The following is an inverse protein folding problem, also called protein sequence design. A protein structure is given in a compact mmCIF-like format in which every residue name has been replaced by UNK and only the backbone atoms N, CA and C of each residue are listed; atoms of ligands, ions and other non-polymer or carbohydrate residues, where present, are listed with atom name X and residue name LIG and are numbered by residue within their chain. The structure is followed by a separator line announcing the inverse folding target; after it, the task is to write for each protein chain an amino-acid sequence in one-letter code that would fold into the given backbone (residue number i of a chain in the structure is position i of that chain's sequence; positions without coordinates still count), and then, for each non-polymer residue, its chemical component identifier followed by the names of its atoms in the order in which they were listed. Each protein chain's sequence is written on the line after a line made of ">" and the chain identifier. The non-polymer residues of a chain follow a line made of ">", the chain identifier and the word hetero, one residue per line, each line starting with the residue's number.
data_IF_669019629598
#
_entry.id   IF_669019629598
#
_cell.length_a   1.000
_cell.length_b   1.000
_cell.length_c   1.000
_cell.angle_alpha   90.00
_cell.angle_beta   90.00
_cell.angle_gamma   90.00
#
_symmetry.space_group_name_H-M   'P 1'
#
loop_
_entity.id
_entity.type
_entity.pdbx_description
1 polymer ?
#
# COMPACT_ATOMS: atom_id res chain seq x y z
N UNK A 1 9.39 15.73 2.04
CA UNK A 1 9.26 17.20 2.93
C UNK A 1 9.14 17.76 4.50
N UNK A 2 7.58 17.47 4.39
CA UNK A 2 7.20 17.89 6.17
C UNK A 2 7.98 17.04 7.01
N UNK A 3 8.89 16.51 6.80
CA UNK A 3 9.70 15.46 8.52
C UNK A 3 11.33 16.85 8.63
N UNK A 4 11.48 17.24 7.46
CA UNK A 4 12.54 18.06 6.99
C UNK A 4 11.86 19.64 7.77
N UNK A 5 10.82 20.03 7.32
CA UNK A 5 10.11 21.20 8.03
C UNK A 5 10.07 20.86 9.47
N UNK A 6 9.31 19.75 9.83
CA UNK A 6 9.18 20.01 11.43
C UNK A 6 10.56 19.52 12.10
N UNK A 7 11.58 19.22 11.48
CA UNK A 7 12.95 19.15 12.09
C UNK A 7 13.86 20.02 11.95
N UNK A 8 13.27 21.35 11.07
CA UNK A 8 13.90 22.29 11.21
C UNK A 8 12.96 23.69 11.99
N UNK A 9 11.90 23.58 11.85
CA UNK A 9 10.79 23.97 12.86
C UNK A 9 11.36 23.51 14.38
N UNK A 10 11.83 22.50 15.04
CA UNK A 10 12.25 21.92 15.87
C UNK A 10 13.30 22.72 16.68
N UNK A 11 14.12 22.35 15.39
CA UNK A 11 15.59 23.37 15.70
C UNK A 11 15.62 24.28 16.17
N UNK A 12 14.76 25.27 15.34
CA UNK A 12 14.37 26.89 15.23
C UNK A 12 14.02 26.89 16.91
N UNK A 13 13.11 26.10 17.54
CA UNK A 13 12.55 26.23 18.89
C UNK A 13 13.28 26.18 19.82
N UNK A 14 14.24 24.89 20.00
CA UNK A 14 15.45 24.69 20.77
C UNK A 14 16.35 25.90 20.74
N UNK A 15 16.70 26.31 19.41
CA UNK A 15 17.76 27.78 19.44
C UNK A 15 16.76 28.71 20.49
N UNK A 16 15.49 29.04 20.26
CA UNK A 16 15.27 30.21 20.77
C UNK A 16 15.11 29.88 22.34
N UNK A 17 14.69 28.86 22.74
CA UNK A 17 14.85 28.54 24.46
C UNK A 17 15.80 28.47 24.81
N UNK A 18 16.82 27.86 24.06
CA UNK A 18 18.54 28.58 24.74
C UNK A 18 18.60 29.29 24.79
N UNK A 19 18.71 30.27 23.64
CA UNK A 19 18.72 31.93 23.68
C UNK A 19 18.06 32.21 25.00
N UNK A 20 16.89 32.07 25.57
CA UNK A 20 16.31 32.98 26.72
C UNK A 20 17.26 31.97 27.75
N UNK A 21 17.06 30.50 27.80
CA UNK A 21 17.79 30.41 29.35
C UNK A 21 18.86 30.70 29.40
N UNK A 22 19.13 31.05 28.62
CA UNK A 22 20.87 32.28 28.60
C UNK A 22 20.97 33.58 29.27
N UNK A 23 19.72 34.24 28.90
CA UNK A 23 19.63 35.55 29.43
C UNK A 23 19.16 35.72 30.98
N UNK A 24 18.21 34.58 30.99
CA UNK A 24 17.28 34.29 32.26
C UNK A 24 17.92 33.57 33.35
N UNK A 25 19.03 32.62 32.88
CA UNK A 25 19.88 31.98 34.40
C UNK A 25 18.59 31.22 35.16
N UNK A 26 18.07 30.90 34.40
CA UNK A 26 16.90 30.07 35.04
C UNK A 26 16.90 28.46 35.06
N UNK A 27 16.78 27.63 36.01
CA UNK A 27 16.90 26.57 36.11
C UNK A 27 16.18 25.77 35.36
N UNK A 28 14.28 26.17 35.28
CA UNK A 28 13.28 25.88 34.70
C UNK A 28 13.83 26.13 32.76
N UNK A 29 14.15 27.20 32.76
CA UNK A 29 14.53 27.35 31.34
C UNK A 29 15.33 26.21 30.87
N UNK A 30 16.50 26.17 31.19
CA UNK A 30 17.34 25.20 31.04
C UNK A 30 16.96 23.32 30.93
N UNK A 31 15.99 22.88 32.00
CA UNK A 31 15.20 22.09 31.98
C UNK A 31 14.27 21.60 31.09
N UNK A 32 13.49 22.73 30.35
CA UNK A 32 12.78 22.81 29.29
C UNK A 32 13.36 23.06 28.10
N UNK A 33 14.81 23.28 28.01
CA UNK A 33 15.82 23.14 26.79
C UNK A 33 16.08 21.47 26.19
N UNK A 34 16.93 21.10 27.47
CA UNK A 34 17.11 19.43 27.85
C UNK A 34 16.24 18.62 27.52
N UNK A 35 15.07 19.19 27.98
CA UNK A 35 13.65 18.28 27.34
C UNK A 35 13.34 18.39 26.14
N UNK A 36 13.21 19.66 25.22
CA UNK A 36 12.76 20.03 23.95
C UNK A 36 14.18 18.92 23.16
N UNK A 37 15.12 19.58 23.57
CA UNK A 37 16.49 18.84 22.61
C UNK A 37 16.68 17.24 22.81
N UNK A 38 16.57 16.70 24.13
CA UNK A 38 15.73 15.14 23.96
C UNK A 38 14.57 14.89 23.10
N UNK A 39 13.51 15.24 23.15
CA UNK A 39 12.12 15.00 22.19
C UNK A 39 12.69 14.91 20.89
N UNK A 40 13.28 16.60 20.41
CA UNK A 40 13.72 16.49 19.06
C UNK A 40 14.91 15.09 18.55
N UNK A 41 15.85 15.47 19.31
CA UNK A 41 17.30 14.35 18.63
C UNK A 41 16.14 13.02 19.32
N UNK A 42 16.05 12.46 19.84
CA UNK A 42 15.01 11.52 19.96
C UNK A 42 14.46 11.22 18.53
N UNK A 43 13.48 12.14 17.94
CA UNK A 43 12.90 12.23 16.85
C UNK A 43 13.82 11.83 15.30
N UNK A 44 15.25 12.54 15.95
CA UNK A 44 15.90 12.56 14.73
C UNK A 44 16.69 11.53 14.41
N UNK A 45 17.32 10.82 15.97
CA UNK A 45 17.61 9.56 15.07
C UNK A 45 16.82 8.22 15.17
N UNK A 46 15.82 8.41 15.90
CA UNK A 46 14.41 7.22 15.04
C UNK A 46 14.28 7.58 13.69
N UNK A 47 14.51 8.73 12.87
CA UNK A 47 14.32 8.36 11.72
C UNK A 47 15.59 7.63 10.98
N UNK A 48 16.57 8.17 11.29
CA UNK A 48 18.05 7.88 10.98
C UNK A 48 18.18 6.41 10.71
N UNK A 49 18.09 5.84 11.94
CA UNK A 49 17.99 4.15 12.43
C UNK A 49 17.35 3.75 11.54
N UNK A 50 16.04 4.11 11.06
CA UNK A 50 15.46 3.52 9.59
C UNK A 50 15.85 3.32 8.90
N UNK A 51 16.09 2.21 8.08
CA UNK A 51 16.67 1.73 6.97
C UNK A 51 16.25 0.30 6.25
N UNK A 52 16.09 0.24 5.08
CA UNK A 52 15.47 -0.94 4.41
C UNK A 52 16.52 -1.29 3.27
N UNK A 53 16.78 -2.43 2.71
CA UNK A 53 17.80 -2.76 1.64
C UNK A 53 17.16 -3.82 0.93
N UNK A 54 17.02 -4.13 -0.03
CA UNK A 54 16.33 -4.42 -1.34
C UNK A 54 17.97 -5.30 -1.45
N UNK A 55 17.44 -7.03 -1.90
CA UNK A 55 18.29 -7.90 -2.34
C UNK A 55 18.01 -8.90 -3.66
N UNK A 56 18.45 -9.12 -4.45
CA UNK A 56 17.85 -10.04 -5.58
C UNK A 56 16.48 -11.24 -4.76
N UNK A 57 17.24 -11.81 -3.83
CA UNK A 57 16.68 -12.65 -3.05
C UNK A 57 15.56 -12.53 -2.21
N UNK A 58 15.70 -11.29 -1.57
CA UNK A 58 14.90 -10.41 -0.76
C UNK A 58 14.71 -9.24 -0.18
N UNK A 59 13.95 -8.66 0.94
CA UNK A 59 13.88 -7.57 1.60
C UNK A 59 14.76 -7.73 2.96
N UNK A 60 15.22 -6.82 3.13
CA UNK A 60 15.82 -6.57 4.91
C UNK A 60 15.61 -5.36 5.22
N UNK A 61 15.64 -5.01 6.48
CA UNK A 61 14.99 -3.92 7.21
C UNK A 61 15.83 -4.32 8.45
N UNK A 62 15.73 -2.80 8.87
CA UNK A 62 16.18 -1.92 10.57
C UNK A 62 15.42 -0.88 11.18
N UNK A 63 15.17 -1.19 11.57
CA UNK A 63 13.88 0.34 12.19
C UNK A 63 14.17 -0.01 13.97
N UNK A 64 13.23 1.00 14.61
CA UNK A 64 13.36 1.08 15.96
C UNK A 64 12.63 -0.11 16.43
N UNK A 65 11.42 -0.84 15.40
CA UNK A 65 10.35 -2.01 15.93
C UNK A 65 11.17 -3.08 15.89
N UNK A 66 11.93 -3.59 15.27
CA UNK A 66 12.87 -4.40 14.85
C UNK A 66 13.88 -4.38 14.05
N UNK A 67 14.41 -5.93 13.82
CA UNK A 67 15.34 -5.95 12.37
C UNK A 67 14.58 -7.26 12.08
N UNK A 68 14.78 -7.79 10.48
CA UNK A 68 14.38 -9.05 10.03
C UNK A 68 14.64 -8.89 8.40
N UNK A 69 14.71 -10.56 7.69
CA UNK A 69 14.40 -10.29 6.72
C UNK A 69 13.51 -11.10 5.77
N UNK A 70 13.00 -10.49 4.54
CA UNK A 70 11.98 -11.55 3.53
C UNK A 70 12.77 -11.96 2.33
N UNK A 71 12.50 -13.68 2.22
CA UNK A 71 12.58 -13.71 1.11
C UNK A 71 11.84 -13.41 -0.05
N UNK A 72 11.61 -12.84 -0.99
CA UNK A 72 10.63 -12.70 -2.09
C UNK A 72 9.70 -13.81 -2.32
N UNK A 73 10.13 -15.20 -2.23
CA UNK A 73 9.13 -16.40 -1.96
C UNK A 73 8.29 -16.31 -1.15
N UNK A 74 8.55 -16.10 -0.01
CA UNK A 74 7.71 -16.30 1.55
C UNK A 74 6.90 -14.84 1.50
N UNK A 75 6.93 -14.01 0.04
CA UNK A 75 6.28 -13.27 0.58
C UNK A 75 4.58 -13.78 -0.03
N UNK A 76 3.63 -13.42 0.68
CA UNK A 76 2.28 -13.95 0.83
C UNK A 76 1.61 -12.27 0.53
N UNK A 77 1.09 -11.45 1.00
CA UNK A 77 0.50 -10.46 0.56
C UNK A 77 1.05 -9.11 0.67
N UNK A 78 0.67 -8.34 0.18
CA UNK A 78 1.69 -6.83 -0.23
C UNK A 78 0.36 -5.87 -0.35
N UNK A 79 0.23 -4.78 0.25
CA UNK A 79 -0.95 -3.75 0.59
C UNK A 79 -0.14 -2.29 0.10
N UNK A 80 -0.07 -1.42 -1.08
CA UNK A 80 0.10 -0.21 -1.15
C UNK A 80 -1.34 0.50 -1.15
N UNK A 81 -1.08 1.32 -0.64
CA UNK A 81 -2.21 2.48 -0.48
C UNK A 81 -1.64 4.00 -0.41
N UNK A 82 -1.94 4.77 -1.25
CA UNK A 82 -2.16 6.38 -0.99
C UNK A 82 -3.34 6.98 -0.66
N UNK A 83 -2.93 7.95 0.23
CA UNK A 83 -4.37 8.75 0.78
C UNK A 83 -3.69 10.20 0.58
N UNK A 84 -4.32 11.00 0.21
CA UNK A 84 -4.12 12.73 0.34
C UNK A 84 -4.59 13.25 1.30
N UNK A 85 -4.02 13.96 2.48
CA UNK A 85 -4.31 14.10 3.74
C UNK A 85 -4.58 16.07 3.61
N UNK A 86 -6.14 16.28 3.30
CA UNK A 86 -6.11 17.44 3.40
C UNK A 86 -6.36 18.43 4.53
N UNK A 87 -5.10 19.39 5.43
CA UNK A 87 -5.59 19.92 6.64
C UNK A 87 -6.58 20.99 6.26
N UNK A 88 -7.77 21.53 6.21
CA UNK A 88 -8.18 22.84 6.13
C UNK A 88 -8.33 23.56 5.12
N UNK A 89 -8.12 22.90 3.59
CA UNK A 89 -8.09 23.18 2.57
C UNK A 89 -6.11 23.73 1.99
N UNK A 90 -5.30 22.61 2.96
CA UNK A 90 -4.27 22.68 3.01
C UNK A 90 -3.71 21.60 2.46
N UNK A 91 -3.25 21.49 0.94
CA UNK A 91 -2.44 19.68 1.02
C UNK A 91 -1.45 19.70 1.75
N UNK A 92 -1.41 18.56 2.30
CA UNK A 92 -0.57 18.17 3.34
C UNK A 92 0.72 17.04 2.19
N UNK A 93 0.26 16.41 1.30
CA UNK A 93 0.49 15.45 0.21
C UNK A 93 -0.04 14.46 0.69
N UNK A 94 0.46 13.65 -0.62
CA UNK A 94 0.54 11.96 -0.88
C UNK A 94 1.24 11.27 0.14
N UNK A 95 0.45 10.64 1.39
CA UNK A 95 1.36 9.36 1.64
C UNK A 95 1.01 8.37 1.10
N UNK A 96 1.97 7.45 1.48
CA UNK A 96 2.10 6.01 0.44
C UNK A 96 2.42 5.22 2.03
N UNK A 97 1.46 4.05 1.88
CA UNK A 97 1.91 3.52 2.93
C UNK A 97 2.04 1.37 2.23
N UNK A 98 2.87 0.86 2.49
CA UNK A 98 3.33 -0.42 2.22
C UNK A 98 3.45 -1.47 3.20
N UNK A 99 2.89 -2.26 2.71
CA UNK A 99 2.26 -3.13 4.12
C UNK A 99 2.69 -4.14 3.48
N UNK A 100 3.78 -4.96 3.95
CA UNK A 100 4.01 -6.52 3.12
C UNK A 100 3.99 -7.37 4.18
N UNK A 101 3.47 -8.92 3.88
CA UNK A 101 3.14 -9.56 4.65
C UNK A 101 3.87 -11.30 4.24
N UNK A 102 4.30 -11.99 4.86
CA UNK A 102 5.38 -13.62 4.57
C UNK A 102 4.01 -14.65 4.80
N UNK A 103 4.33 -15.47 4.64
CA UNK A 103 3.60 -16.97 4.50
C UNK A 103 3.26 -17.52 5.99
N UNK A 104 4.49 -16.77 7.49
CA UNK A 104 4.73 -17.12 8.79
C UNK A 104 3.80 -16.04 9.19
N UNK A 105 3.09 -14.89 8.83
CA UNK A 105 2.86 -13.66 9.44
C UNK A 105 3.51 -12.51 9.39
N UNK A 106 4.59 -12.30 9.47
CA UNK A 106 5.64 -11.56 9.91
C UNK A 106 5.26 -10.59 8.92
N UNK A 107 5.11 -9.36 9.34
CA UNK A 107 4.56 -7.97 8.61
C UNK A 107 5.70 -7.11 9.01
N UNK A 108 5.79 -6.51 7.66
CA UNK A 108 6.86 -4.73 7.41
C UNK A 108 5.92 -3.96 7.45
N UNK A 109 5.56 -2.80 7.75
CA UNK A 109 5.14 -1.65 7.51
C UNK A 109 6.12 -0.55 7.48
N UNK A 110 6.01 -0.42 5.74
CA UNK A 110 6.54 0.65 5.47
C UNK A 110 6.10 1.84 5.00
N UNK A 111 5.46 2.72 6.21
CA UNK A 111 5.13 4.16 6.15
C UNK A 111 5.86 4.97 5.75
N UNK A 112 5.13 6.35 5.67
CA UNK A 112 5.78 7.84 4.88
C UNK A 112 7.07 7.99 5.22
N UNK A 113 8.20 7.57 6.00
CA UNK A 113 9.05 8.32 6.61
C UNK A 113 10.44 7.49 5.63
N UNK A 114 9.88 6.50 4.36
CA UNK A 114 11.01 6.02 3.81
C UNK A 114 10.67 6.97 2.47
N UNK A 115 11.71 7.59 2.10
CA UNK A 115 12.24 8.14 1.06
C UNK A 115 11.94 7.23 -0.22
N UNK A 116 11.44 7.01 -1.57
CA UNK A 116 11.46 6.34 -2.20
C UNK A 116 10.15 5.19 -2.03
N UNK A 117 9.16 5.32 -1.23
CA UNK A 117 8.13 4.03 -0.78
C UNK A 117 7.66 3.86 -2.03
N UNK A 118 7.07 4.63 -3.21
CA UNK A 118 6.61 4.24 -4.39
C UNK A 118 7.85 3.41 -5.27
N UNK A 119 8.63 3.77 -5.33
CA UNK A 119 9.64 2.85 -5.96
C UNK A 119 10.05 1.66 -5.67
N UNK A 120 10.06 1.60 -4.19
CA UNK A 120 10.47 0.64 -3.19
C UNK A 120 8.75 -0.70 -3.71
N UNK A 121 7.88 0.11 -3.56
CA UNK A 121 6.49 -0.75 -3.92
C UNK A 121 6.35 -1.36 -5.18
N UNK A 122 7.21 -0.56 -6.61
CA UNK A 122 7.24 -1.03 -7.63
C UNK A 122 8.57 -2.48 -7.81
N UNK A 123 9.62 -2.07 -7.39
CA UNK A 123 10.71 -3.25 -7.14
C UNK A 123 10.10 -4.65 -6.46
N UNK A 124 9.29 -4.44 -5.69
CA UNK A 124 8.83 -5.79 -4.39
C UNK A 124 7.81 -6.36 -5.60
N UNK A 125 6.99 -5.53 -6.32
CA UNK A 125 5.59 -6.11 -7.38
C UNK A 125 6.39 -6.50 -8.54
N UNK A 126 7.59 -6.34 -8.53
CA UNK A 126 8.45 -6.90 -9.92
C UNK A 126 8.80 -8.27 -9.79
N UNK A 127 9.33 -8.07 -8.52
CA UNK A 127 10.09 -9.32 -7.81
C UNK A 127 8.55 -10.56 -7.73
N UNK A 128 8.20 -10.19 -7.18
CA UNK A 128 6.71 -10.75 -6.58
C UNK A 128 5.60 -11.01 -7.39
N UNK A 129 5.39 -10.45 -8.47
CA UNK A 129 4.27 -10.39 -9.68
C UNK A 129 4.57 -12.10 -10.07
N UNK A 130 5.81 -12.63 -10.85
CA UNK A 130 5.48 -14.03 -11.67
C UNK A 130 5.27 -15.10 -10.74
N UNK A 131 5.45 -15.52 -9.45
CA UNK A 131 5.49 -16.69 -8.86
C UNK A 131 3.91 -16.10 -8.02
N UNK A 132 3.38 -14.95 -7.70
CA UNK A 132 1.91 -15.01 -6.86
C UNK A 132 1.32 -15.04 -8.38
N UNK A 133 1.49 -14.89 -9.16
CA UNK A 133 0.66 -14.72 -10.77
C UNK A 133 0.50 -16.19 -10.52
N UNK A 134 1.53 -16.86 -10.92
CA UNK A 134 1.46 -18.33 -11.35
C UNK A 134 1.08 -19.23 -10.54
N UNK A 135 0.74 -19.04 -9.12
CA UNK A 135 -0.07 -19.53 -7.86
C UNK A 135 -1.33 -19.04 -8.03
N UNK A 136 -2.08 -17.50 -8.30
CA UNK A 136 -2.87 -17.37 -8.26
C UNK A 136 -4.30 -17.73 -9.59
N UNK A 137 -3.05 -17.85 -10.70
CA UNK A 137 -3.47 -18.45 -12.14
C UNK A 137 -4.08 -19.93 -11.84
N UNK A 138 -2.79 -20.90 -10.86
CA UNK A 138 -3.45 -22.02 -11.05
C UNK A 138 -4.84 -22.40 -9.98
N UNK A 139 -4.74 -21.75 -8.76
CA UNK A 139 -5.71 -21.62 -7.99
C UNK A 139 -7.61 -21.38 -8.83
N UNK A 140 -7.10 -20.28 -10.05
CA UNK A 140 -8.33 -19.85 -10.94
C UNK A 140 -8.93 -20.90 -11.41
N UNK A 141 -7.41 -21.71 -12.33
CA UNK A 141 -7.92 -22.86 -13.58
C UNK A 141 -8.40 -24.08 -12.36
N UNK A 142 -8.36 -24.10 -11.21
CA UNK A 142 -8.68 -25.24 -10.48
C UNK A 142 -10.12 -25.38 -9.78
N UNK A 143 -10.85 -24.18 -10.19
CA UNK A 143 -11.86 -23.08 -9.54
C UNK A 143 -12.24 -23.21 -8.44
N UNK A 144 -11.09 -22.84 -7.96
CA UNK A 144 -10.97 -21.88 -6.45
C UNK A 144 -10.67 -20.73 -6.92
N UNK A 145 -11.15 -19.83 -5.60
CA UNK A 145 -11.66 -18.40 -5.05
C UNK A 145 -9.97 -18.05 -4.66
N UNK A 146 -10.28 -17.24 -5.50
CA UNK A 146 -8.36 -16.79 -5.63
C UNK A 146 -8.87 -14.86 -4.76
N UNK A 147 -8.37 -14.69 -3.67
CA UNK A 147 -8.67 -13.79 -2.38
C UNK A 147 -7.38 -13.10 -2.45
N UNK A 148 -7.78 -11.71 -2.62
CA UNK A 148 -7.75 -10.46 -2.48
C UNK A 148 -7.46 -9.27 -1.72
N UNK A 149 -8.43 -10.20 -0.42
CA UNK A 149 -8.41 -9.13 0.93
C UNK A 149 -9.93 -8.84 0.35
N UNK A 150 -10.19 -7.34 0.05
CA UNK A 150 -11.92 -7.35 0.04
C UNK A 150 -11.93 -7.55 -1.11
N UNK A 151 -11.45 -7.99 -2.58
CA UNK A 151 -11.74 -8.58 -3.54
C UNK A 151 -11.12 -9.86 -3.38
N UNK A 152 -12.29 -11.01 -4.23
CA UNK A 152 -11.65 -12.15 -4.74
C UNK A 152 -12.29 -12.47 -6.09
N UNK A 153 -11.90 -13.40 -6.86
CA UNK A 153 -11.82 -13.65 -8.08
C UNK A 153 -11.82 -15.42 -8.50
N UNK A 154 -13.11 -15.73 -8.64
CA UNK A 154 -13.49 -16.89 -8.94
C UNK A 154 -13.92 -17.33 -10.55
N UNK A 155 -13.15 -18.34 -10.99
CA UNK A 155 -13.80 -18.73 -12.44
C UNK A 155 -14.92 -19.07 -12.79
N UNK A 156 -16.08 -19.55 -11.66
CA UNK A 156 -17.42 -19.51 -12.08
C UNK A 156 -17.82 -18.46 -11.54
N UNK A 157 -18.15 -17.69 -10.29
CA UNK A 157 -18.65 -16.88 -9.95
C UNK A 157 -18.42 -15.30 -10.12
N UNK A 158 -16.90 -15.32 -11.04
CA UNK A 158 -16.74 -13.61 -11.16
C UNK A 158 -15.91 -13.01 -9.98
N UNK A 159 -16.06 -11.97 -9.56
CA UNK A 159 -15.74 -10.95 -8.50
C UNK A 159 -16.43 -10.78 -7.95
N UNK A 160 -15.76 -11.15 -6.52
CA UNK A 160 -16.59 -11.28 -5.27
C UNK A 160 -16.06 -9.81 -4.67
N UNK A 161 -16.25 -8.14 -4.38
CA UNK A 161 -16.64 -7.55 -4.00
C UNK A 161 -16.95 -7.30 -2.36
N UNK A 162 -16.07 -7.20 -1.30
CA UNK A 162 -16.35 -7.53 0.39
C UNK A 162 -16.22 -6.00 0.25
N UNK A 163 -17.87 -5.66 0.56
CA UNK A 163 -18.03 -4.42 1.41
C UNK A 163 -18.20 -4.33 2.73
N UNK A 164 -19.09 -2.93 3.49
CA UNK A 164 -19.14 -3.09 4.84
C UNK A 164 -20.03 -3.76 4.68
N UNK A 165 -21.55 -4.07 4.31
CA UNK A 165 -22.52 -4.42 4.69
C UNK A 165 -22.74 -5.61 3.56
N UNK A 166 -22.21 -5.94 2.57
CA UNK A 166 -22.47 -7.24 2.23
C UNK A 166 -21.62 -7.91 0.94
N UNK A 167 -21.22 -8.51 0.66
CA UNK A 167 -20.99 -9.19 -0.50
C UNK A 167 -20.88 -9.31 -1.58
N UNK A 168 -20.87 -8.29 -2.40
CA UNK A 168 -21.10 -8.22 -3.65
C UNK A 168 -20.40 -9.13 -5.14
N UNK A 169 -21.35 -10.61 -5.28
CA UNK A 169 -20.77 -11.14 -6.30
C UNK A 169 -20.84 -10.17 -7.65
N UNK A 170 -20.42 -10.52 -8.56
CA UNK A 170 -19.87 -9.44 -9.66
C UNK A 170 -19.98 -11.11 -11.07
N UNK A 171 -20.59 -11.49 -11.64
CA UNK A 171 -20.48 -12.38 -12.78
C UNK A 171 -19.82 -11.78 -13.38
N UNK A 172 -19.21 -12.66 -14.52
CA UNK A 172 -18.34 -12.23 -15.47
C UNK A 172 -19.19 -11.90 -16.74
N UNK A 173 -20.30 -12.12 -16.97
CA UNK A 173 -21.30 -11.24 -18.10
C UNK A 173 -21.67 -10.11 -17.53
N UNK A 174 -21.47 -9.92 -16.16
CA UNK A 174 -21.83 -8.02 -15.87
C UNK A 174 -20.60 -7.06 -16.05
N UNK A 175 -19.34 -7.77 -16.05
CA UNK A 175 -18.27 -6.84 -15.94
C UNK A 175 -17.88 -6.50 -17.54
N UNK A 176 -17.76 -4.85 -17.58
CA UNK A 176 -17.62 -3.99 -18.27
C UNK A 176 -16.28 -4.19 -18.70
N UNK A 177 -15.37 -3.72 -17.35
CA UNK A 177 -13.69 -2.89 -17.15
C UNK A 177 -13.27 -2.82 -16.26
N UNK A 178 -12.32 -2.64 -16.11
CA UNK A 178 -12.14 -2.25 -14.13
C UNK A 178 -11.08 -1.10 -14.62
N UNK A 179 -10.92 -0.42 -13.64
CA UNK A 179 -9.71 0.83 -13.49
C UNK A 179 -9.06 0.73 -12.19
N UNK A 180 -7.89 0.89 -12.05
CA UNK A 180 -6.62 1.62 -11.02
C UNK A 180 -6.62 2.70 -10.73
N UNK A 181 -7.07 3.52 -9.98
CA UNK A 181 -6.73 4.37 -9.30
C UNK A 181 -5.81 4.06 -8.27
N UNK A 182 -4.77 5.49 -7.70
CA UNK A 182 -4.10 5.45 -6.78
C UNK A 182 -4.55 4.81 -5.57
N UNK A 183 -5.43 5.27 -5.41
CA UNK A 183 -6.91 5.55 -4.01
C UNK A 183 -7.65 4.33 -4.29
N UNK A 184 -8.10 3.52 -5.13
CA UNK A 184 -9.44 2.99 -5.13
C UNK A 184 -9.27 2.05 -6.62
N UNK A 185 -9.50 1.03 -6.81
CA UNK A 185 -9.62 -0.05 -7.58
C UNK A 185 -11.31 0.04 -8.09
N UNK A 186 -11.67 0.20 -9.26
CA UNK A 186 -13.08 0.38 -9.76
C UNK A 186 -13.64 -1.05 -10.53
N UNK A 187 -14.46 -1.49 -10.55
CA UNK A 187 -15.07 -2.23 -11.37
C UNK A 187 -16.27 -2.11 -11.96
N UNK A 188 -16.35 -1.77 -12.95
CA UNK A 188 -16.91 -0.64 -14.12
C UNK A 188 -18.23 -2.03 -14.75
N UNK A 189 -19.83 -2.09 -14.39
CA UNK A 189 -20.97 -3.29 -14.54
C UNK A 189 -21.77 -2.63 -15.74
N UNK A 190 -22.10 -3.64 -16.89
CA UNK A 190 -22.73 -3.47 -18.12
C UNK A 190 -24.04 -2.90 -17.37
N UNK A 191 -24.60 -2.18 -17.84
CA UNK A 191 -26.03 -1.65 -17.91
C UNK A 191 -26.18 -1.00 -16.50
N UNK A 192 -25.26 -0.69 -15.93
CA UNK A 192 -25.49 -0.28 -14.21
C UNK A 192 -24.55 0.99 -13.63
N UNK A 193 -25.64 2.06 -13.75
CA UNK A 193 -24.60 3.26 -13.30
C UNK A 193 -23.99 3.79 -12.45
N UNK A 194 -23.66 2.38 -11.26
CA UNK A 194 -22.62 2.40 -10.22
C UNK A 194 -21.93 1.09 -10.33
N UNK A 195 -20.44 1.46 -10.33
CA UNK A 195 -19.76 0.67 -10.52
C UNK A 195 -18.96 0.45 -9.05
N UNK A 196 -18.22 -0.70 -8.45
CA UNK A 196 -18.19 -1.04 -7.17
C UNK A 196 -16.26 -0.32 -7.00
N UNK A 197 -16.51 0.52 -5.88
CA UNK A 197 -15.04 1.16 -5.86
C UNK A 197 -14.90 0.38 -4.55
N UNK A 198 -12.93 -0.19 -4.58
CA UNK A 198 -12.59 -0.59 -3.17
C UNK A 198 -11.37 0.00 -3.14
N UNK A 199 -10.75 0.66 -1.87
CA UNK A 199 -10.03 1.55 -1.43
C UNK A 199 -8.44 0.81 -1.57
N UNK A 200 -7.20 1.18 -2.30
CA UNK A 200 -6.64 0.30 -3.00
C UNK A 200 -5.74 -0.26 -1.81
N UNK A 201 -5.82 0.32 -0.22
CA UNK A 201 -4.90 -0.38 0.54
C UNK A 201 -5.79 -1.28 1.38
N UNK A 202 -7.03 -1.94 1.22
CA UNK A 202 -7.74 -2.95 1.41
C UNK A 202 -7.26 -4.10 0.45
N UNK A 203 -6.57 -4.04 -0.77
CA UNK A 203 -6.95 -5.14 -1.78
C UNK A 203 -5.06 -5.72 -1.64
N UNK A 204 -4.97 -6.73 -1.30
CA UNK A 204 -3.67 -7.72 -1.39
C UNK A 204 -3.24 -7.70 -2.52
N UNK A 205 -2.05 -7.60 -2.84
CA UNK A 205 -1.35 -7.95 -4.48
C UNK A 205 -1.97 -7.86 -5.84
N UNK A 206 -2.11 -6.34 -5.53
CA UNK A 206 -3.09 -5.33 -6.50
C UNK A 206 -2.11 -5.48 -8.26
N UNK A 207 -1.61 -5.83 -7.75
CA UNK A 207 -0.46 -5.43 -9.23
C UNK A 207 -0.70 -6.95 -9.32
N UNK A 208 -0.86 -8.31 -8.68
CA UNK A 208 -1.23 -9.71 -9.43
C UNK A 208 -2.85 -9.88 -9.54
N UNK A 209 -3.57 -8.89 -8.78
CA UNK A 209 -5.15 -9.09 -9.23
C UNK A 209 -5.10 -8.56 -10.53
N UNK A 210 -4.49 -7.39 -10.70
CA UNK A 210 -4.59 -6.60 -11.85
C UNK A 210 -4.10 -7.57 -13.11
N UNK A 211 -3.24 -8.35 -13.28
CA UNK A 211 -2.46 -8.99 -14.36
C UNK A 211 -3.54 -10.43 -14.29
N UNK A 212 -3.93 -11.00 -13.23
CA UNK A 212 -5.10 -11.50 -13.50
C UNK A 212 -6.26 -10.84 -14.37
N UNK A 213 -6.78 -10.40 -13.70
CA UNK A 213 -7.77 -9.57 -14.49
C UNK A 213 -7.74 -9.60 -15.99
N UNK A 214 -6.46 -9.10 -16.34
CA UNK A 214 -6.04 -8.47 -17.48
C UNK A 214 -6.34 -9.93 -18.29
N UNK A 215 -5.64 -11.05 -18.14
CA UNK A 215 -5.57 -12.30 -18.62
C UNK A 215 -7.16 -12.69 -19.51
N UNK A 216 -8.05 -13.14 -17.73
CA UNK A 216 -9.33 -13.56 -17.93
C UNK A 216 -10.14 -12.76 -18.39
N UNK A 217 -10.27 -11.27 -18.78
CA UNK A 217 -11.06 -10.46 -19.40
C UNK A 217 -10.79 -10.53 -20.90
N UNK A 218 -9.50 -11.12 -20.90
CA UNK A 218 -8.91 -10.81 -22.13
C UNK A 218 -9.75 -12.22 -22.82
N UNK A 219 -9.91 -13.52 -22.75
CA UNK A 219 -10.35 -14.64 -22.57
C UNK A 219 -12.10 -14.40 -22.57
N UNK A 220 -12.67 -13.72 -21.88
CA UNK A 220 -13.97 -13.41 -21.66
C UNK A 220 -14.84 -12.91 -22.45
N UNK A 221 -13.91 -11.85 -23.14
CA UNK A 221 -14.18 -11.01 -24.10
C UNK A 221 -13.75 -11.49 -25.56
N UNK A 222 -12.82 -12.31 -25.67
CA UNK A 222 -12.71 -13.46 -27.26
C UNK A 222 -14.09 -14.00 -26.95
N UNK A 223 -14.39 -15.00 -26.08
CA UNK A 223 -15.30 -15.32 -26.10
C UNK A 223 -16.68 -14.61 -26.34
N UNK A 224 -17.18 -13.84 -25.63
CA UNK A 224 -18.13 -12.78 -26.16
C UNK A 224 -18.09 -12.40 -27.69
N UNK A 225 -17.23 -12.09 -28.19
CA UNK A 225 -16.88 -11.81 -29.69
C UNK A 225 -17.48 -12.89 -30.54
N UNK A 226 -16.73 -13.96 -30.12
CA UNK A 226 -17.35 -15.50 -30.58
C UNK A 226 -18.83 -15.40 -31.09
N UNK A 227 -19.77 -15.75 -29.63
CA UNK A 227 -20.79 -16.22 -29.47
C UNK A 227 -21.89 -15.04 -30.34
N UNK A 228 -21.18 -13.78 -30.74
CA UNK A 228 -21.97 -12.49 -31.60
C UNK A 228 -22.18 -12.85 -32.97
N UNK A 229 -20.36 -13.52 -33.35
CA UNK A 229 -20.54 -13.34 -34.97
C UNK A 229 -21.10 -14.99 -35.07
N UNK A 230 -21.45 -15.74 -34.56
CA UNK A 230 -22.51 -16.97 -34.81
C UNK A 230 -23.78 -16.87 -34.83
N UNK A 231 -24.47 -15.62 -34.31
CA UNK A 231 -25.62 -15.51 -34.37
C UNK A 231 -26.45 -14.47 -35.61
N UNK A 232 -25.44 -14.01 -36.94
CA UNK A 232 -25.46 -13.56 -37.78
C UNK A 232 -25.36 -14.66 -38.97
#
# INVERSE_FOLDING_TARGET
>A
MVTVILCSVGLLVCLLVFAVAIEVKDLTAWIIFYLLAALFGGIILRQLSSRVWLYETGISWRGIRGQGEMRWLDVARMYCGSYEIDAHYIPLGTFHRLRVVNKHGQKISLGERISGADDLAKEIAKFTLKPLLEKAMQSYENGQEVDFGKIAVSRDAGVTARTWYDDKKIPWQEIEGYERHDAYFQIQRFKKHFSVSISSEKIANAHVLHALLDRVMHQVWADRRQRRGTVG
#
